data_IF_047878428626
#
_entry.id   IF_047878428626
#
_cell.length_a   1.000
_cell.length_b   1.000
_cell.length_c   1.000
_cell.angle_alpha   90.00
_cell.angle_beta   90.00
_cell.angle_gamma   90.00
#
_symmetry.space_group_name_H-M   'P 1'
#
loop_
_entity.id
_entity.type
_entity.pdbx_description
1 polymer ?
#
# COMPACT_ATOMS: atom_id res chain seq x y z
N UNK A 1 26.29 -1.24 0.81
CA UNK A 1 26.17 0.19 1.68
C UNK A 1 24.79 0.07 2.34
N UNK A 2 24.87 -0.08 3.60
CA UNK A 2 24.07 -0.09 4.39
C UNK A 2 23.27 1.40 4.04
N UNK A 3 21.51 0.92 3.78
CA UNK A 3 20.99 1.90 3.80
C UNK A 3 19.75 1.74 5.36
N UNK A 4 20.26 2.63 5.81
CA UNK A 4 19.05 2.55 7.14
C UNK A 4 17.82 3.34 6.99
N UNK A 5 16.60 2.87 7.99
CA UNK A 5 15.43 3.04 7.47
C UNK A 5 15.61 5.02 7.58
N UNK A 6 15.42 5.64 6.81
CA UNK A 6 15.34 6.79 6.95
C UNK A 6 13.80 6.82 8.83
N UNK A 7 14.39 7.76 9.29
CA UNK A 7 14.24 7.80 10.38
C UNK A 7 12.23 8.58 9.42
N UNK A 8 11.65 8.96 11.03
CA UNK A 8 10.14 10.00 11.25
C UNK A 8 10.56 11.38 10.26
N UNK A 9 11.72 11.58 11.08
CA UNK A 9 12.49 12.86 10.98
C UNK A 9 13.47 13.71 9.74
N UNK A 10 14.09 12.23 9.50
CA UNK A 10 14.86 12.32 8.53
C UNK A 10 13.77 12.47 6.83
N UNK A 11 13.03 11.83 6.94
CA UNK A 11 11.55 11.64 5.89
C UNK A 11 11.11 13.82 6.19
N UNK A 12 10.72 14.30 7.33
CA UNK A 12 10.35 14.98 7.37
C UNK A 12 11.20 16.17 6.76
N UNK A 13 12.70 15.97 6.91
CA UNK A 13 13.43 17.75 6.97
C UNK A 13 13.45 17.16 5.16
N UNK A 14 13.27 16.07 4.81
CA UNK A 14 13.89 15.50 2.76
C UNK A 14 12.46 16.49 2.28
N UNK A 15 10.99 16.25 2.97
CA UNK A 15 9.77 16.78 2.50
C UNK A 15 10.52 18.27 2.84
N UNK A 16 10.33 18.84 3.78
CA UNK A 16 10.62 20.48 4.15
C UNK A 16 12.06 20.84 2.89
N UNK A 17 12.90 20.09 2.67
CA UNK A 17 13.86 20.82 1.83
C UNK A 17 13.74 20.44 0.43
N UNK A 18 12.56 19.60 -0.25
CA UNK A 18 12.24 19.21 -1.16
C UNK A 18 13.21 18.05 -2.37
N UNK A 19 13.36 17.01 -1.45
CA UNK A 19 15.20 16.64 -1.85
C UNK A 19 14.08 15.45 -2.45
N UNK A 20 14.37 15.02 -3.32
CA UNK A 20 14.00 13.39 -3.97
C UNK A 20 14.57 12.00 -2.46
N UNK A 21 13.17 11.51 -2.66
CA UNK A 21 13.41 10.39 -1.78
C UNK A 21 14.95 9.20 -2.25
N UNK A 22 14.55 9.31 -3.10
CA UNK A 22 15.54 8.07 -4.02
C UNK A 22 16.83 8.29 -4.22
N UNK A 23 17.30 9.61 -4.40
CA UNK A 23 18.89 10.26 -4.25
C UNK A 23 18.93 11.14 -3.96
N UNK A 24 18.12 11.70 -3.03
CA UNK A 24 18.29 13.18 -1.91
C UNK A 24 18.69 14.49 -2.64
N UNK A 25 18.15 14.49 -3.72
CA UNK A 25 18.78 15.76 -4.10
C UNK A 25 17.18 16.44 -4.55
N UNK A 26 17.56 18.18 -5.07
CA UNK A 26 16.39 18.52 -5.19
C UNK A 26 16.17 18.66 -6.48
N UNK A 27 14.75 19.21 -7.25
CA UNK A 27 14.65 19.87 -8.27
C UNK A 27 13.89 18.72 -8.93
N UNK A 28 13.66 17.54 -8.13
CA UNK A 28 12.48 16.33 -9.06
C UNK A 28 12.61 15.55 -8.33
N UNK A 29 11.06 14.70 -8.40
CA UNK A 29 10.27 14.02 -7.47
C UNK A 29 10.96 12.13 -7.93
N UNK A 30 10.54 11.87 -6.48
CA UNK A 30 11.03 10.30 -6.63
C UNK A 30 10.31 9.40 -8.03
N UNK A 31 9.27 9.72 -8.57
CA UNK A 31 8.69 9.74 -10.12
C UNK A 31 8.95 10.04 -11.18
N UNK A 32 10.08 10.77 -11.10
CA UNK A 32 10.96 11.17 -12.14
C UNK A 32 12.25 10.43 -12.50
N UNK A 33 12.69 9.16 -11.81
CA UNK A 33 13.84 8.31 -11.78
C UNK A 33 13.18 6.86 -12.94
N UNK A 34 13.67 7.55 -13.89
CA UNK A 34 13.48 6.10 -14.93
C UNK A 34 13.20 4.84 -14.26
N UNK A 35 12.28 4.07 -14.34
CA UNK A 35 11.97 2.29 -13.90
C UNK A 35 13.32 1.62 -15.06
N UNK A 36 13.88 0.92 -14.51
CA UNK A 36 15.03 0.06 -14.81
C UNK A 36 14.19 -0.93 -16.38
N UNK A 37 14.52 -0.25 -17.46
CA UNK A 37 14.01 -1.16 -18.66
C UNK A 37 13.94 -2.72 -18.60
N UNK A 38 15.40 -2.98 -17.58
CA UNK A 38 15.64 -4.68 -17.65
C UNK A 38 14.43 -5.37 -16.68
N UNK A 39 13.41 -4.42 -16.04
CA UNK A 39 12.55 -4.63 -15.25
C UNK A 39 11.46 -5.60 -16.17
N UNK A 40 11.12 -5.30 -17.98
CA UNK A 40 10.20 -5.52 -18.42
C UNK A 40 11.02 -6.42 -19.53
N UNK A 41 11.58 -6.85 -19.26
CA UNK A 41 12.09 -8.05 -20.33
C UNK A 41 11.42 -9.81 -20.05
N UNK A 42 11.07 -10.00 -19.05
CA UNK A 42 10.43 -11.01 -18.66
C UNK A 42 8.81 -11.46 -18.26
N UNK A 43 8.06 -10.55 -19.00
CA UNK A 43 6.64 -10.59 -18.91
C UNK A 43 6.09 -10.33 -20.14
N UNK A 44 5.99 -11.79 -20.92
CA UNK A 44 4.94 -12.37 -21.98
C UNK A 44 3.90 -11.36 -21.95
N UNK A 45 3.34 -10.86 -23.01
CA UNK A 45 1.75 -10.63 -22.99
C UNK A 45 1.40 -11.69 -22.55
N UNK A 46 0.97 -11.50 -21.18
CA UNK A 46 -0.37 -11.96 -20.76
C UNK A 46 -1.25 -10.71 -20.98
N UNK A 47 -1.99 -10.77 -22.19
CA UNK A 47 -3.46 -10.51 -22.48
C UNK A 47 -4.45 -11.08 -21.61
N UNK A 48 -4.53 -10.90 -20.01
CA UNK A 48 -5.15 -10.77 -19.67
C UNK A 48 -6.56 -10.19 -19.77
N UNK A 49 -7.68 -11.14 -20.97
CA UNK A 49 -9.11 -10.44 -21.06
C UNK A 49 -10.13 -10.62 -20.01
N UNK A 50 -9.83 -10.48 -19.16
CA UNK A 50 -10.39 -10.16 -17.52
C UNK A 50 -11.19 -8.92 -17.91
N UNK A 51 -12.43 -9.13 -17.82
CA UNK A 51 -13.69 -7.95 -17.97
C UNK A 51 -13.51 -7.50 -16.36
N UNK A 52 -12.85 -6.78 -16.58
CA UNK A 52 -12.56 -5.60 -15.31
C UNK A 52 -14.36 -4.63 -15.45
N UNK A 53 -14.40 -5.11 -14.40
CA UNK A 53 -15.73 -4.15 -14.48
C UNK A 53 -15.07 -2.60 -13.73
N UNK A 54 -14.49 -1.95 -13.71
CA UNK A 54 -14.00 -1.15 -13.87
C UNK A 54 -14.60 -0.31 -12.91
N UNK A 55 -14.53 -0.28 -11.58
CA UNK A 55 -15.76 0.76 -10.92
C UNK A 55 -14.88 1.86 -11.05
N UNK A 56 -15.85 2.68 -11.84
CA UNK A 56 -15.63 4.19 -11.69
C UNK A 56 -15.39 4.35 -10.64
N UNK A 57 -15.01 5.09 -9.63
CA UNK A 57 -15.79 5.94 -8.48
C UNK A 57 -15.36 7.34 -9.49
N UNK A 58 -16.79 7.71 -9.46
CA UNK A 58 -17.30 8.73 -10.47
C UNK A 58 -16.75 10.48 -9.25
N UNK A 59 -16.43 10.25 -8.08
CA UNK A 59 -15.71 10.80 -7.17
C UNK A 59 -15.18 10.43 -6.00
N UNK A 60 -14.31 10.84 -5.75
CA UNK A 60 -13.58 11.48 -3.87
C UNK A 60 -13.78 12.79 -3.11
N UNK A 61 -15.12 12.68 -2.47
CA UNK A 61 -15.17 13.85 -2.04
C UNK A 61 -14.58 14.21 -0.79
N UNK A 62 -13.34 14.92 -0.51
CA UNK A 62 -12.60 15.17 0.33
C UNK A 62 -13.46 16.65 1.19
N UNK A 63 -14.16 16.24 2.06
CA UNK A 63 -14.61 17.08 2.95
C UNK A 63 -13.16 17.43 4.28
N UNK A 64 -12.78 18.70 2.86
CA UNK A 64 -11.54 19.38 4.03
C UNK A 64 -11.82 19.59 5.25
N UNK A 65 -11.41 19.34 6.25
CA UNK A 65 -10.53 19.64 7.73
C UNK A 65 -9.84 21.29 7.80
N UNK A 66 -10.58 22.05 7.83
CA UNK A 66 -9.58 23.50 7.79
C UNK A 66 -8.32 22.53 8.68
N UNK A 67 -6.71 23.15 8.22
CA UNK A 67 -5.99 23.05 9.65
C UNK A 67 -5.39 21.85 10.34
N UNK A 68 -5.78 20.66 9.22
CA UNK A 68 -5.03 19.09 9.48
C UNK A 68 -3.48 19.62 9.01
N UNK A 69 -2.33 19.50 9.63
CA UNK A 69 -1.28 19.50 9.09
C UNK A 69 -0.54 17.42 9.06
N UNK A 70 -2.16 17.21 8.66
CA UNK A 70 -1.47 15.59 8.29
C UNK A 70 -1.09 15.22 7.54
N UNK A 71 -0.09 15.32 6.82
CA UNK A 71 0.64 14.49 5.68
C UNK A 71 -0.04 13.11 5.07
N UNK A 72 -1.18 12.64 6.01
CA UNK A 72 -1.71 11.10 5.30
C UNK A 72 -3.20 11.02 5.34
N UNK A 73 -3.71 10.68 4.48
CA UNK A 73 -5.32 10.39 4.23
C UNK A 73 -6.32 9.17 5.14
N UNK A 74 -6.71 9.66 5.56
CA UNK A 74 -7.14 7.77 6.40
C UNK A 74 -8.56 7.85 6.77
N UNK A 75 -9.50 6.77 6.32
CA UNK A 75 -10.61 6.57 6.24
C UNK A 75 -11.39 4.98 7.15
N UNK A 76 -12.77 5.71 8.07
CA UNK A 76 -12.76 4.65 8.94
C UNK A 76 -13.69 3.56 7.82
N UNK A 77 -13.16 2.15 7.95
CA UNK A 77 -13.75 1.08 7.00
C UNK A 77 -13.96 -0.19 8.29
N UNK A 78 -14.65 -1.13 7.93
CA UNK A 78 -15.09 -2.28 9.35
C UNK A 78 -14.44 -3.88 8.14
N UNK A 79 -14.23 -4.11 9.03
CA UNK A 79 -13.57 -5.70 8.72
C UNK A 79 -14.28 -6.31 8.66
N UNK A 80 -14.79 -7.69 8.12
CA UNK A 80 -15.73 -9.06 8.68
C UNK A 80 -14.72 -10.16 9.04
N UNK A 81 -14.65 -10.61 9.65
CA UNK A 81 -14.51 -12.39 10.40
C UNK A 81 -15.27 -13.08 10.85
N UNK A 82 -15.70 -13.68 9.94
CA UNK A 82 -16.85 -14.21 10.50
C UNK A 82 -17.79 -13.82 11.03
N UNK A 83 -18.57 -14.03 12.26
CA UNK A 83 -19.25 -12.99 12.95
C UNK A 83 -18.77 -11.60 13.62
N UNK A 84 -17.13 -11.55 13.55
CA UNK A 84 -16.74 -10.59 14.20
C UNK A 84 -16.41 -9.64 12.95
N UNK A 85 -16.69 -8.62 14.00
CA UNK A 85 -16.66 -6.80 12.89
C UNK A 85 -15.66 -6.12 13.59
N UNK A 86 -14.85 -5.31 12.96
CA UNK A 86 -13.67 -4.37 13.52
C UNK A 86 -14.08 -3.72 12.83
N UNK A 87 -14.15 -1.85 13.32
CA UNK A 87 -13.87 -0.64 13.12
C UNK A 87 -12.77 -0.16 12.88
N UNK A 88 -11.86 -0.08 11.63
CA UNK A 88 -10.10 0.38 11.82
C UNK A 88 -10.33 1.90 10.96
N UNK A 89 -9.24 2.69 11.21
CA UNK A 89 -8.64 3.82 10.21
C UNK A 89 -7.76 3.04 9.31
N UNK A 90 -8.11 2.87 7.93
CA UNK A 90 -7.30 2.53 7.06
C UNK A 90 -6.51 3.71 6.22
N UNK A 91 -5.40 3.44 5.99
CA UNK A 91 -4.67 4.42 5.26
C UNK A 91 -5.11 4.69 3.62
N UNK A 92 -5.44 5.76 3.12
CA UNK A 92 -5.32 5.73 1.62
C UNK A 92 -3.73 6.00 0.86
N UNK A 93 -2.88 5.38 0.43
CA UNK A 93 -1.44 5.28 -0.34
C UNK A 93 -2.01 5.28 -1.48
N UNK A 94 -1.86 6.29 -2.14
CA UNK A 94 -1.79 5.79 -3.71
C UNK A 94 -0.08 5.68 -4.76
N UNK A 95 0.83 5.48 -3.29
CA UNK A 95 2.26 4.59 -3.84
C UNK A 95 1.73 3.04 -3.73
N UNK A 96 1.06 2.73 -3.18
CA UNK A 96 0.91 0.89 -3.16
C UNK A 96 0.15 0.57 -3.99
N UNK A 97 0.78 -0.21 -4.87
CA UNK A 97 0.05 -1.26 -5.79
C UNK A 97 -1.12 -2.20 -5.27
N UNK A 98 -1.23 -2.30 -4.02
CA UNK A 98 -2.40 -3.32 -3.76
C UNK A 98 -3.04 -2.51 -2.36
N UNK A 99 -3.63 -3.72 -1.78
CA UNK A 99 -4.23 -3.46 -0.34
C UNK A 99 -3.26 -4.25 0.16
N UNK A 100 -3.00 -3.60 1.56
CA UNK A 100 -2.12 -4.33 2.97
C UNK A 100 -2.73 -4.80 3.97
N UNK A 101 -2.44 -5.08 3.97
CA UNK A 101 -2.59 -5.58 6.17
C UNK A 101 -1.53 -6.12 7.06
N UNK A 102 -1.15 -5.00 8.19
CA UNK A 102 -0.78 -5.29 8.91
C UNK A 102 -0.48 -7.18 9.23
N UNK A 103 0.44 -7.79 9.78
CA UNK A 103 1.22 -9.14 10.24
C UNK A 103 0.23 -9.22 12.16
N UNK A 104 0.96 -8.06 12.83
CA UNK A 104 0.26 -8.34 13.86
C UNK A 104 -1.23 -8.04 14.20
N UNK A 105 -1.95 -7.00 13.18
CA UNK A 105 -3.47 -7.30 13.19
C UNK A 105 -3.95 -8.02 12.96
N UNK A 106 -3.74 -8.47 11.71
CA UNK A 106 -4.05 -9.95 11.44
C UNK A 106 -3.83 -11.08 12.42
N UNK A 107 -2.83 -11.37 13.17
CA UNK A 107 -2.59 -12.11 14.42
C UNK A 107 -3.41 -11.71 15.67
N UNK A 108 -3.73 -10.68 16.00
CA UNK A 108 -4.05 -9.67 17.28
C UNK A 108 -5.83 -10.29 17.00
N UNK A 109 -6.40 -10.28 16.01
CA UNK A 109 -7.50 -10.57 15.65
C UNK A 109 -8.27 -11.40 14.80
N UNK A 110 -7.17 -12.69 14.82
CA UNK A 110 -7.00 -13.98 14.47
C UNK A 110 -8.01 -14.06 13.07
N UNK A 111 -7.19 -13.15 12.13
CA UNK A 111 -7.89 -13.34 11.17
C UNK A 111 -6.88 -14.87 9.93
N UNK A 112 -7.91 -15.26 9.57
CA UNK A 112 -7.09 -16.65 8.49
C UNK A 112 -6.36 -15.84 7.29
N UNK A 113 -5.03 -16.07 7.74
CA UNK A 113 -4.19 -15.83 6.57
C UNK A 113 -3.79 -17.25 5.64
N UNK A 114 -3.56 -17.15 4.37
CA UNK A 114 -3.40 -18.06 3.83
C UNK A 114 -2.08 -18.01 3.12
N UNK A 115 -0.90 -18.98 2.54
CA UNK A 115 0.02 -18.45 1.80
C UNK A 115 -0.12 -18.75 0.69
N UNK A 116 0.86 -17.38 0.12
CA UNK A 116 1.00 -17.76 -1.90
C UNK A 116 1.60 -18.34 -2.14
N UNK A 117 1.07 -18.98 -3.34
CA UNK A 117 1.71 -20.28 -4.04
C UNK A 117 3.24 -19.49 -4.95
N UNK A 118 3.86 -18.22 -4.87
CA UNK A 118 4.59 -17.49 -5.37
C UNK A 118 4.69 -16.22 -4.31
N UNK A 119 5.64 -15.85 -3.83
CA UNK A 119 6.20 -15.01 -3.19
C UNK A 119 6.21 -13.77 -3.94
N UNK A 120 5.29 -13.21 -3.36
CA UNK A 120 5.54 -11.04 -4.18
C UNK A 120 6.67 -10.60 -3.43
N UNK A 121 7.87 -10.17 -4.50
CA UNK A 121 9.28 -9.50 -4.09
C UNK A 121 8.17 -7.70 -4.43
N UNK A 122 8.59 -6.85 -3.03
CA UNK A 122 8.09 -5.84 -3.16
C UNK A 122 9.42 -5.18 -2.96
N UNK A 123 9.07 -4.33 -3.90
CA UNK A 123 10.56 -3.13 -3.70
C UNK A 123 10.11 -1.45 -3.23
N UNK A 124 10.62 -0.90 -2.38
CA UNK A 124 10.42 0.33 -2.40
C UNK A 124 10.00 1.14 -4.10
N UNK A 125 9.89 2.69 -3.71
CA UNK A 125 9.99 3.26 -4.60
C UNK A 125 11.57 3.54 -5.10
N UNK A 126 12.37 3.48 -4.05
CA UNK A 126 13.74 4.11 -4.39
C UNK A 126 14.57 2.54 -4.77
N UNK A 127 13.63 1.59 -5.29
CA UNK A 127 14.26 0.05 -5.47
C UNK A 127 14.94 -0.76 -4.88
N UNK A 128 14.82 -0.04 -3.32
CA UNK A 128 15.55 -1.13 -2.08
C UNK A 128 14.61 -2.03 -2.10
N UNK A 129 15.06 -3.12 -1.32
CA UNK A 129 14.06 -4.33 -0.42
C UNK A 129 13.32 -3.29 0.34
N UNK A 130 11.99 -4.20 0.43
CA UNK A 130 11.24 -3.99 1.78
C UNK A 130 11.51 -4.85 2.91
N UNK A 131 11.93 -3.97 3.90
CA UNK A 131 12.85 -4.76 4.55
C UNK A 131 12.00 -5.64 5.67
N UNK A 132 10.93 -5.92 5.46
CA UNK A 132 9.85 -7.12 6.25
C UNK A 132 10.11 -8.25 5.13
N UNK A 133 10.72 -8.25 3.74
CA UNK A 133 11.17 -9.58 3.03
C UNK A 133 10.13 -9.57 1.93
N UNK A 134 9.75 -10.75 1.29
CA UNK A 134 8.82 -10.45 0.14
C UNK A 134 7.62 -10.86 0.80
N UNK A 135 6.39 -10.79 0.31
CA UNK A 135 5.22 -11.14 0.99
C UNK A 135 4.86 -12.68 0.60
N UNK A 136 4.28 -13.43 1.76
CA UNK A 136 4.37 -14.49 1.69
C UNK A 136 3.02 -15.29 2.03
N UNK A 137 1.93 -14.02 2.34
CA UNK A 137 0.44 -14.66 2.93
C UNK A 137 -0.35 -13.45 2.38
N UNK A 138 -1.41 -13.87 1.75
CA UNK A 138 -2.66 -13.25 2.05
C UNK A 138 -4.27 -14.00 2.53
N UNK A 139 -5.03 -12.74 2.65
CA UNK A 139 -6.42 -12.61 3.34
C UNK A 139 -7.58 -12.31 2.16
N UNK A 140 -8.65 -12.89 2.43
CA UNK A 140 -9.53 -12.14 1.50
C UNK A 140 -10.90 -12.22 2.55
N UNK A 141 -11.33 -10.59 2.89
CA UNK A 141 -12.24 -10.68 4.21
C UNK A 141 -12.95 -9.61 2.91
N UNK A 142 -14.92 -9.35 3.76
CA UNK A 142 -15.69 -8.62 3.37
C UNK A 142 -15.15 -7.48 4.30
N UNK A 143 -14.89 -6.66 3.67
CA UNK A 143 -14.76 -5.19 3.77
C UNK A 143 -15.58 -4.26 3.50
N UNK A 144 -16.79 -3.68 4.74
CA UNK A 144 -17.47 -2.33 4.71
C UNK A 144 -17.30 -1.03 4.37
N UNK A 145 -17.10 -0.49 3.45
CA UNK A 145 -16.78 1.06 2.84
C UNK A 145 -17.64 1.63 2.28
N UNK A 146 -18.39 3.03 2.93
CA UNK A 146 -19.96 3.76 2.47
C UNK A 146 -21.15 2.57 2.31
N UNK A 147 -21.32 1.68 3.85
CA UNK A 147 -22.62 0.86 3.35
C UNK A 147 -22.49 0.07 2.36
N UNK A 148 -21.54 -0.08 1.58
CA UNK A 148 -21.08 -1.68 0.52
C UNK A 148 -20.17 -2.38 1.50
N UNK A 149 -20.09 -4.02 1.55
CA UNK A 149 -19.71 -4.88 1.77
C UNK A 149 -18.75 -5.38 0.18
N UNK A 150 -17.81 -5.24 0.44
CA UNK A 150 -16.50 -6.16 -0.89
C UNK A 150 -15.83 -6.97 -0.53
N UNK A 151 -15.51 -7.99 -1.13
CA UNK A 151 -14.47 -8.81 -0.74
C UNK A 151 -13.10 -8.13 -1.06
N UNK A 152 -12.50 -8.26 0.08
CA UNK A 152 -11.26 -7.59 -0.07
C UNK A 152 -9.82 -8.36 0.01
N UNK A 153 -8.85 -9.07 -1.36
CA UNK A 153 -7.88 -9.39 -0.65
C UNK A 153 -6.86 -8.54 -0.29
N UNK A 154 -6.41 -8.50 0.69
CA UNK A 154 -5.23 -7.92 1.31
C UNK A 154 -4.06 -8.93 1.04
N UNK A 155 -2.80 -8.20 1.46
CA UNK A 155 -1.67 -8.81 1.02
C UNK A 155 -1.16 -8.95 2.87
N UNK A 156 -0.58 -9.51 3.29
CA UNK A 156 -0.20 -9.56 4.71
C UNK A 156 1.27 -8.96 4.48
N UNK A 157 2.00 -7.61 5.28
CA UNK A 157 3.24 -7.58 5.42
C UNK A 157 3.42 -6.37 6.83
N UNK A 158 4.16 -6.33 7.07
CA UNK A 158 4.80 -5.41 8.34
C UNK A 158 4.93 -4.07 7.80
N UNK A 159 3.84 -3.14 7.69
CA UNK A 159 3.68 -2.34 7.02
C UNK A 159 3.92 -0.73 8.34
#
# INVERSE_FOLDING_TARGET
MDIDRLTIDERNQYMKEGKCFCCRKTGHVSRDHATNPALNAGIGNITMSRPSKRLSIRSIRIRSVPGSDSKSMHFKTRIINGEKSVEIKALIDSGAQGNFMDEEFAKKHRIPIVRLKKEIRVSNIDESPNKSGPIRFETRLPTKIDGKTISTRYLISDI
#
